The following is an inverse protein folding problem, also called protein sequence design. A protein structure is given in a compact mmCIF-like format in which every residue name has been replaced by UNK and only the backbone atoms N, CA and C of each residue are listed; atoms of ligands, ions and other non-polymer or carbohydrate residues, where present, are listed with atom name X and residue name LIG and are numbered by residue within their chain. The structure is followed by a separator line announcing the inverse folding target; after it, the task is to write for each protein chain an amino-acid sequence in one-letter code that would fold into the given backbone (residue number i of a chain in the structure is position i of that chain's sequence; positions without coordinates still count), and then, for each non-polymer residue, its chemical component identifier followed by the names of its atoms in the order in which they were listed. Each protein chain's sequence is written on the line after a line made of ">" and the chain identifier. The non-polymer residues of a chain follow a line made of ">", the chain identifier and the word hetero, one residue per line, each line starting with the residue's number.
data_IF_676144854670
#
_entry.id   IF_676144854670
#
_cell.length_a   1.000
_cell.length_b   1.000
_cell.length_c   1.000
_cell.angle_alpha   90.00
_cell.angle_beta   90.00
_cell.angle_gamma   90.00
#
_symmetry.space_group_name_H-M   'P 1'
#
loop_
_entity.id
_entity.type
_entity.pdbx_description
1 polymer ?
#
# COMPACT_ATOMS: atom_id res chain seq x y z
N UNK A 1 18.12 25.85 -65.30
CA UNK A 1 17.57 25.45 -64.66
C UNK A 1 17.60 25.68 -62.97
N UNK A 2 17.36 26.96 -62.55
CA UNK A 2 17.93 27.65 -61.39
C UNK A 2 16.79 26.51 -59.90
N UNK A 3 17.68 26.06 -58.84
CA UNK A 3 17.64 27.03 -57.90
C UNK A 3 18.69 26.29 -56.80
N UNK A 4 19.94 26.63 -56.71
CA UNK A 4 20.53 27.43 -55.23
C UNK A 4 20.09 26.36 -53.62
N UNK A 5 21.29 25.79 -53.38
CA UNK A 5 22.29 26.09 -52.24
C UNK A 5 22.07 27.19 -51.27
N UNK A 6 22.00 26.60 -50.43
CA UNK A 6 21.75 27.92 -48.73
C UNK A 6 20.58 27.64 -48.53
N UNK A 7 20.25 26.94 -47.09
CA UNK A 7 20.62 27.98 -45.72
C UNK A 7 21.12 26.38 -44.96
N UNK A 8 22.05 26.63 -44.28
CA UNK A 8 22.64 26.01 -42.96
C UNK A 8 22.23 26.86 -41.61
N UNK A 9 21.69 26.11 -40.58
CA UNK A 9 21.72 26.95 -39.31
C UNK A 9 20.68 27.18 -38.98
N UNK A 10 19.89 26.70 -37.83
CA UNK A 10 18.92 27.74 -36.88
C UNK A 10 17.28 26.62 -36.94
N UNK A 11 17.17 25.76 -36.72
CA UNK A 11 15.92 25.11 -35.88
C UNK A 11 16.55 23.67 -34.54
N UNK A 12 17.48 24.33 -33.90
CA UNK A 12 17.70 24.04 -32.40
C UNK A 12 17.08 25.25 -31.97
N UNK A 13 16.10 24.97 -31.56
CA UNK A 13 14.69 26.17 -31.02
C UNK A 13 13.62 26.00 -30.98
N UNK A 14 12.75 24.85 -31.02
CA UNK A 14 11.43 24.57 -30.90
C UNK A 14 11.16 23.63 -30.02
N UNK A 15 11.87 23.31 -28.99
CA UNK A 15 11.42 22.55 -27.60
C UNK A 15 10.51 23.49 -27.03
N UNK A 16 9.25 23.26 -26.75
CA UNK A 16 8.74 23.83 -25.78
C UNK A 16 9.43 23.37 -24.21
N UNK A 17 10.19 24.18 -23.96
CA UNK A 17 10.52 23.97 -22.04
C UNK A 17 8.89 23.96 -21.58
N UNK A 18 9.11 22.92 -20.54
CA UNK A 18 8.17 22.81 -19.83
C UNK A 18 8.39 24.15 -18.83
N UNK A 19 7.03 25.02 -18.81
CA UNK A 19 6.43 26.03 -18.39
C UNK A 19 5.85 27.13 -18.77
N UNK A 20 4.05 26.70 -18.10
CA UNK A 20 3.04 27.35 -17.31
C UNK A 20 1.89 26.95 -17.33
N UNK A 21 1.54 26.87 -16.16
CA UNK A 21 0.03 26.78 -15.48
C UNK A 21 -0.88 27.74 -16.99
N UNK A 22 -1.86 26.87 -16.70
CA UNK A 22 -2.86 27.61 -17.29
C UNK A 22 -4.19 26.88 -16.51
N UNK A 23 -4.90 27.86 -15.27
CA UNK A 23 -6.32 27.90 -14.59
C UNK A 23 -6.99 26.62 -14.86
N UNK A 24 -7.27 25.85 -14.09
CA UNK A 24 -8.41 25.40 -13.24
C UNK A 24 -9.43 26.28 -13.68
N UNK A 25 -9.98 25.39 -14.67
CA UNK A 25 -11.34 25.69 -14.83
C UNK A 25 -12.36 24.69 -13.36
N UNK A 26 -13.13 25.23 -13.15
CA UNK A 26 -13.68 24.69 -12.06
C UNK A 26 -15.03 23.97 -12.62
N UNK A 27 -14.98 22.61 -12.53
CA UNK A 27 -15.82 21.41 -13.07
C UNK A 27 -15.32 20.85 -12.06
N UNK A 28 -15.89 20.05 -10.96
CA UNK A 28 -15.78 19.16 -9.81
C UNK A 28 -15.68 17.12 -10.53
N UNK A 29 -15.05 17.14 -11.46
CA UNK A 29 -14.70 15.88 -11.83
C UNK A 29 -13.28 15.87 -12.14
N UNK A 30 -12.52 14.92 -11.54
CA UNK A 30 -11.18 14.71 -11.99
C UNK A 30 -11.29 14.18 -12.88
N UNK A 31 -10.91 14.72 -14.48
CA UNK A 31 -10.34 13.88 -16.00
C UNK A 31 -9.30 13.41 -15.47
N UNK A 32 -10.21 12.20 -15.72
CA UNK A 32 -9.27 10.58 -15.12
C UNK A 32 -8.49 10.53 -16.88
N UNK A 33 -7.04 10.91 -17.27
CA UNK A 33 -6.64 10.70 -18.23
C UNK A 33 -6.27 9.19 -18.78
N UNK A 34 -7.44 9.01 -19.21
CA UNK A 34 -7.65 7.37 -20.09
C UNK A 34 -6.39 7.45 -21.23
N UNK A 35 -5.29 6.61 -20.92
CA UNK A 35 -4.53 7.00 -22.31
C UNK A 35 -4.95 5.50 -23.45
N UNK A 36 -5.43 6.13 -24.46
CA UNK A 36 -6.12 5.61 -25.22
C UNK A 36 -6.31 3.32 -25.29
N UNK A 37 -7.45 3.19 -24.90
CA UNK A 37 -7.86 1.69 -25.06
C UNK A 37 -7.62 0.74 -25.85
N UNK A 38 -6.49 1.34 -26.88
CA UNK A 38 -6.11 0.33 -27.70
C UNK A 38 -4.89 -0.75 -27.40
N UNK A 39 -4.33 -0.16 -25.93
CA UNK A 39 -3.13 -0.86 -25.63
C UNK A 39 -3.69 -1.89 -24.37
N UNK A 40 -3.80 -3.90 -25.17
CA UNK A 40 -3.91 -4.85 -24.56
C UNK A 40 -3.31 -4.93 -23.76
N UNK A 41 -1.85 -4.13 -23.97
CA UNK A 41 -0.71 -4.14 -22.65
C UNK A 41 -0.90 -3.47 -21.95
N UNK A 42 -0.21 -3.85 -20.40
CA UNK A 42 -0.27 -2.86 -19.60
C UNK A 42 1.29 -3.17 -19.21
N UNK A 43 2.29 -2.27 -19.03
CA UNK A 43 3.75 -2.56 -18.63
C UNK A 43 3.77 -1.98 -17.14
N UNK A 44 4.02 -3.05 -16.30
CA UNK A 44 4.12 -3.16 -14.78
C UNK A 44 5.48 -2.59 -14.08
N UNK A 45 6.56 -2.13 -14.85
CA UNK A 45 7.70 -1.55 -14.65
C UNK A 45 8.71 -1.59 -15.67
N UNK A 46 8.95 -0.68 -16.23
CA UNK A 46 9.95 -0.51 -17.47
C UNK A 46 11.35 -0.78 -17.35
N UNK A 47 11.90 -0.95 -15.49
CA UNK A 47 13.25 -0.68 -15.49
C UNK A 47 13.39 -2.17 -14.45
N UNK A 48 12.54 -3.02 -14.42
CA UNK A 48 12.59 -4.03 -13.38
C UNK A 48 13.70 -5.55 -13.50
N UNK A 49 14.27 -5.95 -13.07
CA UNK A 49 14.83 -7.64 -12.94
C UNK A 49 13.71 -7.75 -12.12
N UNK A 50 13.00 -9.22 -12.06
CA UNK A 50 12.01 -9.46 -11.44
C UNK A 50 11.91 -9.37 -9.56
N UNK A 51 11.07 -9.19 -9.51
CA UNK A 51 11.29 -9.05 -7.84
C UNK A 51 11.50 -9.77 -7.38
N UNK A 52 12.76 -9.83 -6.58
CA UNK A 52 12.99 -10.81 -5.52
C UNK A 52 12.56 -10.65 -4.35
N UNK A 53 11.35 -12.00 -3.89
CA UNK A 53 10.43 -11.84 -2.28
C UNK A 53 11.77 -11.78 -1.30
N UNK A 54 11.30 -10.73 -0.25
CA UNK A 54 11.83 -10.65 0.84
C UNK A 54 11.54 -11.86 1.34
N UNK A 55 12.82 -12.46 1.95
CA UNK A 55 12.94 -13.63 2.62
C UNK A 55 12.78 -13.38 4.29
N UNK A 56 11.44 -13.51 4.44
CA UNK A 56 10.99 -13.19 5.91
C UNK A 56 10.95 -14.73 6.62
N UNK A 57 11.81 -15.31 7.74
CA UNK A 57 11.89 -16.21 8.04
C UNK A 57 10.72 -16.19 9.06
N UNK A 58 10.85 -17.30 9.95
CA UNK A 58 9.90 -17.58 11.48
C UNK A 58 10.24 -16.68 12.50
N UNK A 59 9.97 -15.64 12.90
CA UNK A 59 10.10 -15.65 14.30
C UNK A 59 9.29 -15.94 16.03
N UNK A 60 10.34 -15.96 16.95
CA UNK A 60 10.36 -16.74 18.61
C UNK A 60 9.41 -15.57 18.91
N UNK A 61 7.93 -15.17 18.88
CA UNK A 61 7.41 -13.84 19.57
C UNK A 61 7.43 -14.24 21.23
N UNK A 62 7.87 -13.14 21.60
CA UNK A 62 8.61 -12.64 23.06
C UNK A 62 7.22 -11.62 23.68
N UNK A 63 6.90 -11.77 24.93
CA UNK A 63 6.20 -11.07 25.75
C UNK A 63 6.83 -9.84 26.40
N UNK A 64 6.27 -8.62 26.25
CA UNK A 64 6.87 -7.18 26.71
C UNK A 64 6.74 -7.10 28.33
N UNK A 65 7.44 -6.76 28.89
CA UNK A 65 7.31 -6.26 30.04
C UNK A 65 5.94 -5.20 30.49
N UNK A 66 5.30 -5.90 31.46
CA UNK A 66 4.05 -4.97 31.58
C UNK A 66 4.39 -3.28 31.41
N UNK A 67 3.58 -2.26 31.72
CA UNK A 67 3.16 -1.76 31.86
C UNK A 67 3.88 -0.68 33.22
N UNK A 68 4.70 0.09 33.39
CA UNK A 68 4.92 0.84 34.54
C UNK A 68 4.08 2.17 34.98
N UNK A 69 3.29 2.53 33.64
CA UNK A 69 2.67 3.85 33.97
C UNK A 69 1.72 4.03 32.84
N UNK A 70 0.74 4.80 33.08
CA UNK A 70 -0.27 5.58 32.04
C UNK A 70 0.23 6.20 31.05
N UNK A 71 1.66 6.55 31.26
CA UNK A 71 2.43 7.09 30.01
C UNK A 71 3.31 6.27 29.04
N UNK A 72 3.70 5.52 30.26
CA UNK A 72 4.17 4.00 28.92
C UNK A 72 2.94 3.36 28.28
N UNK A 73 2.13 2.97 29.13
CA UNK A 73 0.80 2.63 28.27
C UNK A 73 0.37 3.51 27.03
N UNK A 74 0.03 4.82 27.30
CA UNK A 74 0.02 5.64 25.59
C UNK A 74 0.92 5.38 24.81
N UNK A 75 2.54 5.98 25.19
CA UNK A 75 3.34 5.88 24.38
C UNK A 75 3.15 4.29 23.46
N UNK A 76 2.97 3.19 24.32
CA UNK A 76 3.29 1.90 23.73
C UNK A 76 1.65 1.82 22.65
N UNK A 77 0.95 2.50 22.81
CA UNK A 77 -0.37 2.76 21.45
C UNK A 77 0.17 2.46 20.29
N UNK A 78 1.41 3.46 19.65
CA UNK A 78 2.08 3.46 18.47
C UNK A 78 3.16 2.74 18.16
N UNK A 79 3.95 2.06 19.06
CA UNK A 79 5.10 0.86 18.68
C UNK A 79 4.28 -0.43 17.98
N UNK A 80 4.70 -0.35 16.89
CA UNK A 80 4.56 -0.99 15.46
C UNK A 80 3.70 -0.46 14.89
N UNK A 81 3.67 1.07 14.90
CA UNK A 81 2.98 1.97 13.81
C UNK A 81 3.80 2.90 13.45
N UNK A 82 4.08 3.74 14.76
CA UNK A 82 4.75 4.60 14.32
C UNK A 82 6.71 4.57 15.07
N UNK A 83 6.93 3.64 15.71
CA UNK A 83 7.54 3.90 16.68
C UNK A 83 8.31 2.02 15.95
N UNK A 84 9.23 1.98 16.18
CA UNK A 84 10.15 0.77 15.09
C UNK A 84 10.07 -0.14 16.78
N UNK A 85 9.76 -1.27 16.58
CA UNK A 85 10.37 -2.43 17.66
C UNK A 85 10.79 -3.60 16.83
N UNK A 86 11.83 -4.55 17.92
CA UNK A 86 11.95 -5.65 17.20
C UNK A 86 11.13 -6.65 16.87
N UNK A 87 10.90 -7.34 15.85
CA UNK A 87 9.90 -8.31 15.05
C UNK A 87 9.39 -9.17 15.65
N UNK A 88 10.46 -9.82 17.31
CA UNK A 88 9.98 -10.52 18.57
C UNK A 88 8.65 -9.67 19.09
N UNK A 89 8.40 -8.48 19.12
CA UNK A 89 7.76 -7.87 20.10
C UNK A 89 6.70 -7.15 18.51
N UNK A 90 6.80 -7.55 17.74
CA UNK A 90 5.61 -6.83 16.44
C UNK A 90 4.96 -8.34 15.82
N UNK A 91 4.28 -8.99 16.88
CA UNK A 91 3.68 -10.10 16.43
C UNK A 91 2.91 -9.65 15.29
N UNK A 92 1.26 -8.90 15.45
CA UNK A 92 0.63 -8.75 14.08
C UNK A 92 1.50 -7.97 13.18
N UNK A 93 2.04 -6.68 12.96
CA UNK A 93 2.84 -6.51 12.10
C UNK A 93 4.25 -7.06 11.12
N UNK A 94 4.90 -8.45 11.89
CA UNK A 94 5.25 -8.89 11.62
C UNK A 94 4.73 -9.92 10.74
N UNK A 95 3.60 -10.81 10.90
CA UNK A 95 3.24 -11.52 10.19
C UNK A 95 2.23 -11.00 9.33
N UNK A 96 1.82 -9.45 9.19
CA UNK A 96 0.97 -9.44 8.16
C UNK A 96 1.55 -8.69 7.03
N UNK A 97 3.03 -8.32 7.53
CA UNK A 97 3.96 -8.22 6.44
C UNK A 97 4.54 -9.59 5.56
N UNK A 98 4.91 -10.42 5.98
CA UNK A 98 5.18 -11.37 5.90
C UNK A 98 4.26 -12.23 5.02
N UNK A 99 3.10 -12.61 5.21
CA UNK A 99 1.60 -13.02 4.47
C UNK A 99 1.43 -12.32 3.25
N UNK A 100 1.83 -10.92 3.31
CA UNK A 100 1.45 -9.67 2.36
C UNK A 100 2.85 -9.79 1.04
N UNK A 101 4.02 -9.55 1.54
CA UNK A 101 5.37 -9.51 1.18
C UNK A 101 5.24 -9.73 -0.26
N UNK A 102 4.72 -11.11 -0.33
CA UNK A 102 4.45 -12.41 -1.85
C UNK A 102 3.54 -11.50 -2.71
N UNK A 103 2.52 -10.49 -2.17
CA UNK A 103 1.47 -9.93 -2.89
C UNK A 103 1.68 -9.39 -4.28
N UNK A 104 1.79 -9.61 -4.87
CA UNK A 104 2.01 -8.73 -6.66
C UNK A 104 3.28 -9.04 -7.61
N UNK A 105 3.85 -10.03 -6.82
CA UNK A 105 4.47 -11.17 -8.12
C UNK A 105 3.91 -11.19 -9.57
N UNK A 106 4.28 -11.42 -10.41
CA UNK A 106 3.93 -11.61 -11.96
C UNK A 106 3.41 -12.85 -12.08
N UNK A 107 3.79 -14.30 -11.03
CA UNK A 107 3.86 -15.23 -11.20
C UNK A 107 2.25 -15.31 -10.55
N UNK A 108 1.51 -14.91 -10.23
CA UNK A 108 0.03 -15.02 -10.19
C UNK A 108 -1.05 -15.16 -11.54
N UNK A 109 -0.73 -14.68 -12.43
CA UNK A 109 -0.91 -14.88 -13.65
C UNK A 109 -0.37 -16.10 -14.34
N UNK A 110 0.69 -16.72 -14.17
CA UNK A 110 0.85 -17.62 -15.12
C UNK A 110 1.11 -19.07 -14.04
N UNK A 111 1.14 -18.79 -12.61
CA UNK A 111 0.79 -20.30 -12.05
C UNK A 111 -0.53 -20.32 -11.05
N UNK A 112 -1.16 -20.89 -11.02
CA UNK A 112 -2.91 -20.76 -10.61
C UNK A 112 -2.46 -21.53 -8.80
N UNK A 113 -1.50 -22.21 -8.54
CA UNK A 113 -1.46 -22.65 -7.57
C UNK A 113 -0.70 -21.38 -6.38
N UNK A 114 0.42 -20.60 -6.84
CA UNK A 114 0.81 -19.87 -6.96
C UNK A 114 -0.19 -18.32 -6.50
N UNK A 115 -1.12 -18.27 -7.12
CA UNK A 115 -2.40 -17.44 -6.96
C UNK A 115 -2.99 -17.91 -5.62
N UNK A 116 -3.75 -18.98 -5.86
CA UNK A 116 -4.09 -19.79 -4.55
C UNK A 116 -3.52 -19.44 -2.95
N UNK A 117 -2.55 -19.91 -3.15
CA UNK A 117 -1.63 -19.22 -1.78
C UNK A 117 -1.42 -18.05 -1.63
N UNK A 118 -1.28 -16.85 -2.67
CA UNK A 118 -1.44 -15.42 -2.57
C UNK A 118 -2.67 -15.07 -1.84
N UNK A 119 -3.97 -15.55 -2.63
CA UNK A 119 -5.26 -15.77 -1.65
C UNK A 119 -5.82 -16.13 -0.60
N UNK A 120 -4.87 -17.05 -0.10
CA UNK A 120 -4.69 -17.52 1.25
C UNK A 120 -3.80 -16.42 2.36
N UNK A 121 -3.20 -16.31 1.59
CA UNK A 121 -2.28 -15.22 2.64
C UNK A 121 -2.68 -13.82 2.52
N UNK A 122 -3.23 -13.30 1.80
CA UNK A 122 -3.95 -11.69 2.16
C UNK A 122 -5.23 -12.45 3.20
N UNK A 123 -6.25 -13.52 3.05
CA UNK A 123 -7.05 -13.82 4.03
C UNK A 123 -6.53 -14.13 5.29
N UNK A 124 -5.30 -14.61 5.77
CA UNK A 124 -4.62 -15.18 6.81
C UNK A 124 -3.83 -13.66 7.29
N UNK A 125 -3.43 -12.51 6.44
CA UNK A 125 -3.44 -11.18 7.07
C UNK A 125 -4.77 -9.89 7.39
N UNK A 126 -5.82 -10.60 6.72
CA UNK A 126 -7.30 -10.12 6.72
C UNK A 126 -7.23 -10.32 8.18
N UNK A 127 -6.97 -11.51 9.22
CA UNK A 127 -7.93 -12.41 9.74
C UNK A 127 -6.77 -11.54 11.12
N UNK A 128 -5.58 -11.79 10.91
CA UNK A 128 -4.76 -10.87 11.71
C UNK A 128 -4.84 -9.65 11.99
N UNK A 129 -5.28 -9.05 11.07
CA UNK A 129 -5.32 -7.06 11.15
C UNK A 129 -6.53 -7.23 11.78
N UNK A 130 -8.08 -8.04 12.05
CA UNK A 130 -9.06 -7.98 12.82
C UNK A 130 -8.67 -8.17 14.09
N UNK A 131 -7.52 -9.03 14.70
CA UNK A 131 -7.24 -9.54 15.94
C UNK A 131 -6.46 -8.00 16.55
N UNK A 132 -5.52 -7.53 15.74
CA UNK A 132 -4.81 -6.45 16.01
C UNK A 132 -6.15 -5.00 16.68
N UNK A 133 -6.75 -4.74 15.30
CA UNK A 133 -7.89 -3.68 15.81
C UNK A 133 -8.25 -4.08 17.02
N UNK A 134 -9.11 -5.32 17.31
CA UNK A 134 -9.97 -5.36 18.57
C UNK A 134 -8.61 -5.43 20.02
N UNK A 135 -7.55 -5.55 20.07
CA UNK A 135 -6.38 -5.64 21.00
C UNK A 135 -6.63 -3.91 20.69
N UNK A 136 -6.39 -3.51 19.81
CA UNK A 136 -5.77 -1.60 19.71
C UNK A 136 -7.25 -1.02 20.00
N UNK A 137 -8.12 -1.27 19.65
CA UNK A 137 -9.64 -0.43 20.63
C UNK A 137 -9.79 -0.80 21.56
N UNK A 138 -9.90 -1.94 22.53
CA UNK A 138 -9.65 -2.21 23.53
C UNK A 138 -8.79 -2.00 24.31
N UNK A 139 -7.39 -1.71 24.42
CA UNK A 139 -6.44 -0.59 24.77
C UNK A 139 -6.79 0.46 24.98
N UNK A 140 -7.58 1.40 23.86
CA UNK A 140 -7.92 2.42 24.06
C UNK A 140 -8.77 3.06 24.51
N UNK A 141 -9.99 2.03 24.87
CA UNK A 141 -11.15 2.10 25.51
C UNK A 141 -10.61 2.38 27.04
N UNK A 142 -9.94 1.25 27.35
CA UNK A 142 -9.30 1.18 29.09
C UNK A 142 -8.49 2.19 29.01
N UNK A 143 -7.41 3.07 28.44
CA UNK A 143 -7.13 4.13 28.88
C UNK A 143 -7.81 5.51 28.40
N UNK A 144 -8.91 5.46 27.61
CA UNK A 144 -9.86 6.40 27.96
C UNK A 144 -10.82 6.44 29.47
N UNK A 145 -10.91 5.45 29.55
CA UNK A 145 -11.76 5.20 31.07
C UNK A 145 -10.92 5.50 32.28
N UNK A 146 -9.17 5.55 32.33
CA UNK A 146 -8.98 5.78 33.26
C UNK A 146 -8.60 7.56 33.03
N UNK A 147 -8.16 8.01 31.94
CA UNK A 147 -7.69 9.21 31.59
C UNK A 147 -8.84 10.16 32.19
N UNK A 148 -10.23 9.74 31.69
CA UNK A 148 -11.69 10.65 31.87
C UNK A 148 -12.03 9.94 33.55
N UNK A 149 -11.46 9.06 34.01
CA UNK A 149 -11.87 9.03 35.66
C UNK A 149 -10.84 9.30 36.50
N UNK A 150 -9.76 9.54 36.32
CA UNK A 150 -8.48 9.96 37.38
C UNK A 150 -8.04 11.66 36.49
N UNK A 151 -8.44 12.90 37.56
CA UNK A 151 -8.36 14.35 37.35
C UNK A 151 -6.43 14.26 37.33
N UNK A 152 -6.08 13.43 38.16
CA UNK A 152 -4.63 13.63 38.38
C UNK A 152 -3.53 13.03 37.72
N UNK A 153 -3.86 12.68 35.99
CA UNK A 153 -2.84 12.29 35.00
C UNK A 153 -2.82 13.50 34.25
N UNK A 154 -1.46 13.54 34.14
CA UNK A 154 -0.69 15.13 33.60
C UNK A 154 -1.84 15.86 31.94
N UNK A 155 -1.31 16.66 31.99
CA UNK A 155 -2.15 17.26 30.62
C UNK A 155 -1.08 16.56 29.47
N UNK A 156 -0.25 16.36 29.47
CA UNK A 156 0.95 16.10 28.07
C UNK A 156 0.60 14.90 27.91
N UNK A 157 0.01 14.13 28.87
CA UNK A 157 -0.05 12.53 28.67
C UNK A 157 -1.87 12.85 27.87
N UNK A 158 -2.72 13.18 28.70
CA UNK A 158 -4.02 12.96 27.82
C UNK A 158 -3.73 14.09 26.74
N UNK A 159 -3.13 14.75 26.37
CA UNK A 159 -2.48 15.43 25.00
C UNK A 159 -2.05 14.08 23.89
N UNK A 160 -1.20 13.41 24.20
CA UNK A 160 -0.99 12.31 23.50
C UNK A 160 -1.33 11.30 23.22
N UNK A 161 -1.91 10.79 24.36
CA UNK A 161 -2.97 10.19 24.09
C UNK A 161 -4.81 10.25 23.12
N UNK A 162 -4.64 11.51 22.87
CA UNK A 162 -5.74 12.24 21.66
C UNK A 162 -5.25 11.70 20.44
N UNK A 163 -3.69 12.52 20.63
CA UNK A 163 -2.89 12.06 18.87
C UNK A 163 -2.68 10.68 18.75
N UNK A 164 -2.56 9.84 19.72
CA UNK A 164 -1.89 8.41 19.46
C UNK A 164 -3.20 7.60 19.40
N UNK A 165 -4.36 8.24 19.55
CA UNK A 165 -5.99 7.58 19.56
C UNK A 165 -6.33 7.49 17.86
N UNK A 166 -5.65 8.88 17.09
CA UNK A 166 -6.02 9.10 15.88
C UNK A 166 -5.60 8.66 15.03
N UNK A 167 -3.74 8.50 15.43
CA UNK A 167 -3.00 7.88 14.25
C UNK A 167 -3.03 6.29 14.77
N UNK A 168 -3.75 5.46 15.54
CA UNK A 168 -4.10 4.07 15.64
C UNK A 168 -5.29 3.87 14.66
N UNK A 169 -6.19 4.70 14.73
CA UNK A 169 -7.63 4.82 13.95
C UNK A 169 -7.27 5.19 12.50
N UNK A 170 -6.66 5.81 12.06
CA UNK A 170 -5.88 6.31 10.77
C UNK A 170 -5.20 4.92 10.16
N UNK A 171 -4.28 4.59 10.92
CA UNK A 171 -3.11 2.99 11.09
C UNK A 171 -4.63 2.01 10.35
N UNK A 172 -5.51 1.65 10.84
CA UNK A 172 -6.60 0.64 10.59
C UNK A 172 -6.95 0.73 9.67
N UNK A 173 -7.38 1.73 9.25
CA UNK A 173 -8.19 2.27 8.33
C UNK A 173 -7.47 2.31 7.13
N UNK A 174 -6.13 2.65 7.02
CA UNK A 174 -5.09 2.69 5.44
C UNK A 174 -4.76 0.92 5.53
N UNK A 175 -4.31 0.15 6.89
CA UNK A 175 -4.30 -1.44 6.75
C UNK A 175 -5.07 -1.71 6.18
N UNK A 176 -6.36 -2.00 6.44
CA UNK A 176 -7.62 -2.15 6.11
C UNK A 176 -7.73 -2.31 4.92
N UNK A 177 -7.55 -0.80 4.37
CA UNK A 177 -7.76 -0.87 2.77
C UNK A 177 -6.90 -1.40 1.94
N UNK A 178 -5.44 -1.29 2.29
CA UNK A 178 -4.37 -1.57 1.82
C UNK A 178 -4.32 -3.48 1.78
N UNK A 179 -5.47 -4.57 2.63
CA UNK A 179 -5.59 -5.52 2.65
C UNK A 179 -6.82 -6.00 1.69
N UNK A 180 -7.99 -4.93 1.68
CA UNK A 180 -8.99 -5.29 0.64
C UNK A 180 -8.78 -4.97 -0.76
N UNK A 181 -8.04 -3.75 -0.79
CA UNK A 181 -7.92 -3.57 -2.66
C UNK A 181 -6.89 -4.85 -2.79
N UNK A 182 -5.54 -5.27 -2.30
CA UNK A 182 -5.12 -6.84 -2.62
C UNK A 182 -5.62 -7.86 -2.85
N UNK A 183 -7.11 -7.73 -2.06
CA UNK A 183 -7.68 -9.46 -2.08
C UNK A 183 -8.60 -8.59 -3.14
N UNK A 184 -9.08 -7.61 -3.90
CA UNK A 184 -9.69 -7.30 -4.80
C UNK A 184 -9.40 -8.01 -6.13
N UNK A 185 -7.93 -7.30 -6.20
CA UNK A 185 -6.72 -6.97 -7.65
C UNK A 185 -6.61 -8.90 -8.02
N UNK A 186 -6.42 -9.87 -6.96
CA UNK A 186 -5.64 -10.80 -6.71
C UNK A 186 -7.05 -11.74 -7.26
N UNK A 187 -8.41 -11.74 -6.48
CA UNK A 187 -9.61 -12.19 -7.21
C UNK A 187 -10.24 -11.67 -8.85
N UNK A 188 -9.70 -10.53 -8.87
CA UNK A 188 -9.77 -10.16 -10.36
C UNK A 188 -9.20 -11.37 -11.47
N UNK A 189 -7.43 -11.32 -11.29
CA UNK A 189 -6.82 -12.32 -11.60
C UNK A 189 -7.91 -13.42 -11.55
N UNK A 190 -7.89 -14.51 -10.55
CA UNK A 190 -8.52 -15.59 -10.08
C UNK A 190 -9.91 -15.72 -11.15
N UNK A 191 -10.80 -14.68 -10.98
CA UNK A 191 -11.86 -14.86 -12.11
C UNK A 191 -11.93 -14.67 -12.89
N UNK A 192 -10.32 -13.92 -14.00
CA UNK A 192 -10.66 -13.92 -15.33
C UNK A 192 -8.93 -14.58 -15.95
N UNK A 193 -8.53 -15.83 -15.03
CA UNK A 193 -7.36 -16.29 -15.32
C UNK A 193 -7.41 -16.81 -17.44
N UNK A 194 -8.22 -16.90 -17.77
CA UNK A 194 -7.96 -16.99 -19.14
C UNK A 194 -7.39 -15.59 -20.15
N UNK A 195 -7.59 -14.69 -19.39
CA UNK A 195 -7.92 -13.53 -20.20
C UNK A 195 -6.07 -12.77 -20.10
N UNK A 196 -5.51 -13.29 -19.71
CA UNK A 196 -4.01 -12.63 -19.05
C UNK A 196 -3.29 -13.39 -19.93
N UNK A 197 -1.92 -12.87 -20.56
CA UNK A 197 -1.09 -13.50 -21.54
C UNK A 197 0.08 -12.64 -21.10
N UNK A 198 1.29 -13.17 -20.24
CA UNK A 198 2.71 -12.54 -19.83
C UNK A 198 3.77 -12.64 -20.32
N UNK A 199 4.01 -11.26 -20.79
CA UNK A 199 5.32 -11.39 -21.85
C UNK A 199 6.15 -10.06 -20.75
N UNK A 200 7.21 -10.47 -19.97
CA UNK A 200 7.87 -9.49 -18.74
C UNK A 200 8.42 -8.83 -19.48
N UNK A 201 8.37 -7.10 -19.32
CA UNK A 201 7.22 -6.83 -18.41
C UNK A 201 6.32 -6.41 -18.54
N UNK A 202 5.65 -6.93 -19.72
CA UNK A 202 3.85 -6.58 -19.99
C UNK A 202 3.28 -7.89 -19.66
N UNK A 203 1.88 -7.10 -19.28
CA UNK A 203 0.96 -8.47 -19.23
C UNK A 203 -0.01 -7.79 -20.35
N UNK A 204 -0.42 -8.74 -21.13
CA UNK A 204 -1.73 -8.83 -22.59
C UNK A 204 -3.04 -9.35 -21.91
N UNK A 205 -4.35 -8.10 -22.02
CA UNK A 205 -5.08 -8.65 -21.69
C UNK A 205 -6.27 -8.92 -22.51
N UNK A 206 -6.73 -9.88 -22.86
CA UNK A 206 -7.61 -10.06 -23.95
C UNK A 206 -9.14 -9.36 -24.29
N UNK A 207 -9.21 -8.63 -22.98
CA UNK A 207 -10.93 -8.28 -22.32
C UNK A 207 -10.70 -6.83 -21.92
N UNK A 208 -11.34 -5.79 -23.14
CA UNK A 208 -10.62 -4.14 -22.73
C UNK A 208 -11.27 -4.11 -21.33
N UNK A 209 -12.70 -4.50 -20.69
CA UNK A 209 -13.89 -4.18 -19.99
C UNK A 209 -12.71 -4.75 -18.45
N UNK A 210 -11.85 -6.09 -18.93
CA UNK A 210 -11.33 -6.48 -17.72
C UNK A 210 -9.73 -5.94 -17.57
N UNK A 211 -9.48 -5.24 -18.50
CA UNK A 211 -8.12 -4.66 -18.64
C UNK A 211 -8.35 -3.25 -17.79
N UNK A 212 -9.27 -2.55 -18.21
CA UNK A 212 -9.54 -1.08 -17.49
C UNK A 212 -10.27 -1.39 -15.78
N UNK A 213 -11.16 -2.53 -15.16
CA UNK A 213 -10.84 -3.27 -14.01
C UNK A 213 -9.89 -3.47 -13.47
N UNK A 214 -8.75 -3.99 -13.88
CA UNK A 214 -7.37 -4.95 -13.85
C UNK A 214 -6.93 -3.25 -13.20
N UNK A 215 -6.70 -2.36 -14.63
CA UNK A 215 -5.74 -1.29 -14.10
C UNK A 215 -6.22 -0.37 -13.06
N UNK A 216 -7.56 -0.40 -13.10
CA UNK A 216 -8.28 0.79 -11.80
C UNK A 216 -7.93 -0.16 -10.35
N UNK A 217 -7.93 -1.07 -10.69
CA UNK A 217 -7.53 -2.56 -9.17
C UNK A 217 -5.91 -2.47 -8.93
N UNK A 218 -5.08 -2.04 -9.73
CA UNK A 218 -3.94 -1.78 -9.62
C UNK A 218 -3.41 -0.41 -9.45
N UNK A 219 -3.92 0.49 -9.68
CA UNK A 219 -4.12 2.14 -9.20
C UNK A 219 -4.32 2.00 -7.85
N UNK A 220 -5.74 1.83 -7.44
CA UNK A 220 -5.98 1.63 -5.96
C UNK A 220 -4.89 0.70 -5.14
N UNK A 221 -4.43 -0.22 -5.50
CA UNK A 221 -3.52 -1.32 -4.56
C UNK A 221 -1.82 -0.53 -4.63
N UNK A 222 -1.76 0.60 -6.09
CA UNK A 222 -0.66 1.21 -5.57
C UNK A 222 -0.61 2.22 -4.72
N UNK A 223 -2.23 3.18 -4.86
CA UNK A 223 -2.48 4.32 -4.05
C UNK A 223 -2.13 3.82 -2.38
N UNK A 224 -3.16 2.61 -2.36
CA UNK A 224 -3.12 2.02 -0.59
C UNK A 224 -1.50 1.52 -0.15
N UNK A 225 -0.59 1.20 -0.85
CA UNK A 225 0.62 0.78 -0.39
C UNK A 225 1.51 2.12 -0.10
N UNK A 226 0.76 3.57 -0.80
CA UNK A 226 2.11 4.63 -0.66
C UNK A 226 0.89 5.23 0.97
N UNK A 227 -0.17 4.81 1.08
CA UNK A 227 -0.61 5.28 2.33
C UNK A 227 -0.08 4.37 4.20
N UNK A 228 0.42 2.88 3.57
CA UNK A 228 0.87 2.32 4.65
C UNK A 228 2.33 2.25 4.54
N UNK A 229 3.15 2.52 3.62
CA UNK A 229 4.35 2.20 3.68
C UNK A 229 4.67 3.37 4.57
N UNK A 230 4.22 4.38 4.78
CA UNK A 230 4.97 5.87 6.01
C UNK A 230 4.79 4.97 7.60
N UNK A 231 3.99 4.05 7.18
CA UNK A 231 4.11 3.84 8.78
C UNK A 231 5.31 2.54 8.94
N UNK A 232 6.19 2.54 10.49
CA UNK A 232 7.49 2.16 10.50
C UNK A 232 7.58 0.50 9.82
N UNK A 233 6.53 0.24 10.75
CA UNK A 233 6.33 -1.72 10.62
C UNK A 233 5.61 -1.86 9.08
N UNK A 234 5.77 -1.09 7.84
CA UNK A 234 5.40 -1.27 6.61
C UNK A 234 6.43 -0.56 5.61
N UNK A 235 7.38 0.38 6.09
CA UNK A 235 8.05 1.15 5.25
C UNK A 235 9.23 0.43 4.40
N UNK A 236 9.85 -1.19 5.08
CA UNK A 236 10.33 -1.97 4.59
C UNK A 236 10.08 -2.92 3.08
N UNK A 237 8.43 -2.68 2.96
CA UNK A 237 7.80 -2.99 1.63
C UNK A 237 7.74 -2.29 0.48
N UNK A 238 9.15 -2.59 -0.36
CA UNK A 238 9.46 -2.09 -0.90
C UNK A 238 8.91 -3.38 -2.26
N UNK A 239 8.35 -2.71 -3.12
CA UNK A 239 7.78 -4.01 -4.53
C UNK A 239 8.32 -3.71 -5.37
#
# INVERSE_FOLDING_TARGET
>A
MSILVSVFAIIVLCMPQSAFAREFGDTGYAEIYMPELLSTSVIIDSDSIEPTEPNMGEVEFQKRSPFSSIDERVDRLIHGIQKDIPPEFDHYGYEIRRYMSRIGNLEIFSNEEYLKDQIINIRKARVISEYWKEELEQEVLEIEDIIDGDQLVPAPVRTAFRQNKITVRTFLISLRSWIDSNEKHLFHVFNHSDIFEVYYPEIIIGSPQENLTFYNNSLVKQTKLKEIVVYRSFAMMVY
#
